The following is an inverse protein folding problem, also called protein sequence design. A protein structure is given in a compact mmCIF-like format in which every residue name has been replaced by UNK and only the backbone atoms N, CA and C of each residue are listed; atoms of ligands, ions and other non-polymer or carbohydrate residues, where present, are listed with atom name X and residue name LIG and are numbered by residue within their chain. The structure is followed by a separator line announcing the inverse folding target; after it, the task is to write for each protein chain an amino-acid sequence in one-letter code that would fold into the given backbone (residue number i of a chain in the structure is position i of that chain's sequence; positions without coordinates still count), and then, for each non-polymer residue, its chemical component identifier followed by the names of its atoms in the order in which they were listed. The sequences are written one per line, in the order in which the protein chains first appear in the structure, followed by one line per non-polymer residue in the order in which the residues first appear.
data_IF_233780991994
#
_entry.id   IF_233780991994
#
_cell.length_a   1.000
_cell.length_b   1.000
_cell.length_c   1.000
_cell.angle_alpha   90.00
_cell.angle_beta   90.00
_cell.angle_gamma   90.00
#
_symmetry.space_group_name_H-M   'P 1'
#
loop_
_entity.id
_entity.type
_entity.pdbx_description
1 polymer ?
#
# COMPACT_ATOMS: atom_id res chain seq x y z
N UNK A 1 1.69 -4.37 -18.40
CA UNK A 1 1.15 -3.85 -17.06
C UNK A 1 1.75 -2.35 -17.22
N UNK A 2 2.76 -1.95 -17.39
CA UNK A 2 3.89 -0.88 -18.09
C UNK A 2 3.41 -0.20 -19.33
N UNK A 3 3.52 -0.97 -20.24
CA UNK A 3 3.90 -1.07 -21.88
C UNK A 3 5.23 -0.13 -22.11
N UNK A 4 6.18 0.19 -21.50
CA UNK A 4 6.85 1.62 -21.47
C UNK A 4 8.32 1.04 -20.95
N UNK A 5 9.24 2.15 -20.82
CA UNK A 5 10.00 2.23 -20.56
C UNK A 5 10.31 2.27 -18.76
N UNK A 6 10.45 1.32 -18.00
CA UNK A 6 10.21 1.60 -16.30
C UNK A 6 10.68 2.77 -15.66
N UNK A 7 10.66 3.63 -15.07
CA UNK A 7 11.35 4.08 -14.03
C UNK A 7 11.18 3.70 -12.60
N UNK A 8 12.16 3.02 -11.99
CA UNK A 8 12.13 2.84 -10.37
C UNK A 8 12.16 4.07 -9.46
N UNK A 9 11.50 4.11 -8.70
CA UNK A 9 10.97 5.37 -7.75
C UNK A 9 12.75 5.46 -6.46
N UNK A 10 12.67 6.47 -6.59
CA UNK A 10 14.16 6.40 -5.49
C UNK A 10 13.30 6.25 -4.19
N UNK A 11 12.58 6.83 -3.87
CA UNK A 11 12.58 5.95 -2.24
C UNK A 11 12.01 4.60 -2.47
N UNK A 12 12.73 3.94 -1.44
CA UNK A 12 13.00 2.93 -0.96
C UNK A 12 12.48 2.78 0.38
N UNK A 13 11.12 1.85 0.78
CA UNK A 13 10.97 1.88 2.06
C UNK A 13 11.47 0.51 2.56
N UNK A 14 11.87 0.35 3.62
CA UNK A 14 11.98 -1.02 4.40
C UNK A 14 10.88 -1.03 5.74
N UNK A 15 10.11 -2.21 5.59
CA UNK A 15 8.88 -2.10 7.07
C UNK A 15 10.07 -3.63 7.50
N UNK A 16 9.21 -3.23 8.75
CA UNK A 16 9.51 -4.79 9.84
C UNK A 16 8.28 -4.80 10.87
N UNK A 17 8.00 -5.72 11.36
CA UNK A 17 7.02 -6.45 11.79
C UNK A 17 7.62 -7.14 13.49
N UNK A 18 7.79 -6.34 14.49
CA UNK A 18 7.75 -7.61 15.40
C UNK A 18 6.33 -8.40 16.12
N UNK A 19 7.02 -9.67 16.73
CA UNK A 19 6.09 -10.52 17.11
C UNK A 19 5.19 -9.76 18.37
N UNK A 20 4.11 -9.78 18.13
CA UNK A 20 3.62 -9.16 19.43
C UNK A 20 2.95 -7.47 19.65
N UNK A 21 3.38 -7.15 18.40
CA UNK A 21 2.79 -5.70 18.31
C UNK A 21 1.78 -5.77 18.22
N UNK A 22 0.59 -4.67 18.87
CA UNK A 22 -0.64 -4.80 18.66
C UNK A 22 -1.42 -4.00 17.69
N UNK A 23 -0.46 -3.66 16.60
CA UNK A 23 -1.00 -2.76 15.57
C UNK A 23 -0.17 -3.33 14.02
N UNK A 24 -0.76 -3.23 13.13
CA UNK A 24 -0.46 -3.66 11.87
C UNK A 24 -0.76 -2.73 10.73
N UNK A 25 -0.54 -2.72 9.46
CA UNK A 25 -0.63 -2.10 8.64
C UNK A 25 -2.30 -2.51 8.25
N UNK A 26 -3.37 -0.84 8.18
CA UNK A 26 -4.45 -1.21 8.00
C UNK A 26 -4.91 -1.34 6.46
N UNK A 27 -6.38 -1.48 6.25
CA UNK A 27 -6.29 -2.26 4.59
C UNK A 27 -6.51 -0.41 3.84
N UNK A 28 -5.76 -0.33 2.51
CA UNK A 28 -5.59 0.55 1.88
C UNK A 28 -5.21 0.55 0.55
N UNK A 29 -5.22 1.44 -0.28
CA UNK A 29 -4.92 1.09 -1.51
C UNK A 29 -3.48 2.10 -2.07
N UNK A 30 -2.64 1.45 -2.61
CA UNK A 30 -1.21 2.73 -2.93
C UNK A 30 -1.43 4.09 -3.15
N UNK A 31 -2.40 4.03 -4.29
CA UNK A 31 -2.68 5.59 -5.04
C UNK A 31 -2.62 6.71 -3.84
N UNK A 32 -3.61 6.62 -2.69
CA UNK A 32 -3.67 7.36 -1.68
C UNK A 32 -2.31 8.04 -1.56
N UNK A 33 -1.02 7.60 -1.76
CA UNK A 33 0.14 8.38 -1.41
C UNK A 33 0.95 8.57 -2.12
N UNK A 34 0.36 8.58 -3.38
CA UNK A 34 1.66 8.76 -4.89
C UNK A 34 0.40 9.67 -5.75
N UNK A 35 -0.55 10.25 -5.05
CA UNK A 35 -1.71 11.55 -6.01
C UNK A 35 -1.25 12.05 -6.62
N UNK A 36 -0.18 12.82 -6.44
CA UNK A 36 0.54 13.95 -7.12
C UNK A 36 1.31 13.79 -8.43
N UNK A 37 1.30 11.94 -8.53
CA UNK A 37 2.33 11.46 -10.00
C UNK A 37 0.93 11.18 -10.89
N UNK A 38 1.02 10.13 -11.42
CA UNK A 38 0.34 9.34 -12.29
C UNK A 38 0.04 8.22 -11.68
N UNK A 39 -1.58 7.63 -12.25
CA UNK A 39 -2.15 6.76 -11.54
C UNK A 39 -1.62 5.33 -12.35
N UNK A 40 -0.90 5.41 -12.93
CA UNK A 40 -0.13 4.16 -13.67
C UNK A 40 1.67 3.70 -12.95
N UNK A 41 1.09 3.07 -11.78
CA UNK A 41 2.36 2.53 -11.38
C UNK A 41 2.11 1.26 -10.75
N UNK A 42 2.82 0.55 -10.92
CA UNK A 42 3.18 -1.05 -9.89
C UNK A 42 4.03 -0.79 -8.71
N UNK A 43 3.29 -1.79 -7.42
CA UNK A 43 4.27 -1.68 -6.40
C UNK A 43 4.76 -3.08 -6.14
N UNK A 44 6.12 -3.34 -6.63
CA UNK A 44 6.53 -5.17 -6.08
C UNK A 44 6.66 -5.04 -4.43
N UNK A 45 6.28 -5.48 -3.51
CA UNK A 45 6.07 -6.32 -2.10
C UNK A 45 7.14 -7.43 -2.65
N UNK A 46 8.36 -7.22 -1.48
CA UNK A 46 9.19 -8.26 -1.62
C UNK A 46 9.72 -8.83 0.05
N UNK A 47 9.06 -9.87 0.19
CA UNK A 47 9.72 -10.10 1.80
C UNK A 47 11.29 -10.48 1.78
N UNK A 48 12.03 -9.94 2.82
CA UNK A 48 13.23 -10.02 3.25
C UNK A 48 13.57 -11.34 3.79
N UNK A 49 13.35 -12.29 3.08
CA UNK A 49 13.56 -13.67 4.05
C UNK A 49 12.20 -14.79 4.14
N UNK A 50 12.18 -16.12 4.83
CA UNK A 50 10.69 -16.40 4.83
C UNK A 50 10.05 -15.95 5.43
N UNK A 51 8.59 -15.66 5.17
CA UNK A 51 7.49 -15.14 5.98
C UNK A 51 5.67 -15.96 5.93
N UNK A 52 6.34 -17.05 6.03
CA UNK A 52 4.51 -17.76 6.87
C UNK A 52 3.84 -17.19 7.16
N UNK A 53 2.64 -17.25 6.77
CA UNK A 53 1.28 -16.30 7.52
C UNK A 53 1.44 -15.93 8.91
N UNK A 54 1.73 -16.65 9.74
CA UNK A 54 2.11 -16.23 10.82
C UNK A 54 2.70 -15.16 11.12
N UNK A 55 4.18 -15.21 10.29
CA UNK A 55 4.75 -13.30 10.54
C UNK A 55 3.87 -12.52 9.64
N UNK A 56 2.96 -12.48 9.51
CA UNK A 56 2.26 -11.36 8.91
C UNK A 56 2.28 -11.11 7.50
N UNK A 57 2.58 -11.57 6.62
CA UNK A 57 2.72 -11.27 5.15
C UNK A 57 1.50 -10.09 4.65
N UNK A 58 1.96 -9.58 3.40
CA UNK A 58 0.92 -8.68 2.67
C UNK A 58 -0.57 -9.76 2.60
N UNK A 59 -1.32 -9.04 2.93
CA UNK A 59 -2.90 -9.61 2.33
C UNK A 59 -3.61 -8.75 1.45
N UNK A 60 -4.02 -9.42 0.78
CA UNK A 60 -5.34 -8.87 -0.71
C UNK A 60 -6.67 -9.36 -0.40
N UNK A 61 -7.46 -8.00 -0.28
CA UNK A 61 -9.11 -8.12 -0.63
C UNK A 61 -9.52 -8.37 -2.20
N UNK A 62 -9.75 -9.79 -2.20
CA UNK A 62 -10.12 -10.62 -3.41
C UNK A 62 -10.66 -9.17 -4.10
N UNK A 63 -10.52 -9.55 -5.64
CA UNK A 63 -11.11 -8.31 -6.91
C UNK A 63 -11.24 -6.70 -6.47
N UNK A 64 -10.63 -6.57 -5.39
CA UNK A 64 -10.76 -4.96 -4.61
C UNK A 64 -9.86 -4.04 -5.59
N UNK A 65 -9.32 -4.57 -6.88
CA UNK A 65 -9.12 -3.37 -7.79
C UNK A 65 -10.06 -2.55 -8.24
N UNK A 66 -11.33 -2.51 -8.68
CA UNK A 66 -12.16 -1.73 -9.11
C UNK A 66 -12.84 -1.13 -8.28
N UNK A 67 -13.43 -1.64 -6.82
CA UNK A 67 -13.31 -1.09 -5.06
C UNK A 67 -12.62 0.56 -4.98
N UNK A 68 -10.89 -0.10 -5.44
CA UNK A 68 -10.10 1.17 -5.09
C UNK A 68 -10.54 2.02 -6.10
N UNK A 69 -10.50 1.65 -7.51
CA UNK A 69 -11.22 2.53 -8.67
C UNK A 69 -12.11 3.45 -8.10
N UNK A 70 -13.10 2.94 -7.78
CA UNK A 70 -14.41 3.73 -7.50
C UNK A 70 -14.33 4.38 -6.47
N UNK A 71 -13.67 3.91 -5.33
CA UNK A 71 -13.10 4.74 -3.96
C UNK A 71 -11.98 5.77 -3.96
N UNK A 72 -11.47 6.14 -4.64
CA UNK A 72 -10.49 7.33 -5.41
C UNK A 72 -11.29 8.20 -6.21
N UNK A 73 -12.25 7.64 -7.38
CA UNK A 73 -13.09 8.55 -8.39
C UNK A 73 -13.98 9.23 -7.27
N UNK A 74 -14.77 8.73 -5.86
CA UNK A 74 -15.13 9.22 -4.91
C UNK A 74 -14.88 10.09 -4.12
N UNK A 75 -13.38 9.94 -3.94
CA UNK A 75 -12.79 10.85 -3.11
C UNK A 75 -11.96 11.91 -4.10
N UNK A 76 -11.58 11.77 -4.95
CA UNK A 76 -11.35 12.64 -6.29
C UNK A 76 -12.94 13.88 -6.09
N UNK A 77 -13.87 13.44 -6.41
CA UNK A 77 -15.45 14.00 -5.99
C UNK A 77 -15.35 14.97 -4.84
N UNK A 78 -15.04 14.72 -3.61
CA UNK A 78 -15.12 14.98 -2.69
C UNK A 78 -13.78 16.36 -2.31
N UNK A 79 -13.09 15.56 -3.05
CA UNK A 79 -12.02 17.37 -2.88
C UNK A 79 -11.56 18.46 -3.89
N UNK A 80 -12.54 18.18 -4.76
CA UNK A 80 -12.58 18.80 -6.14
C UNK A 80 -12.79 20.30 -5.90
N UNK A 81 -13.34 21.13 -4.64
CA UNK A 81 -12.96 22.02 -4.22
C UNK A 81 -12.19 22.09 -2.70
N UNK A 82 -11.16 21.42 -2.90
CA UNK A 82 -10.00 21.47 -1.59
C UNK A 82 -8.84 22.53 -2.35
N UNK A 83 -8.04 22.96 -1.55
CA UNK A 83 -6.46 23.41 -2.12
C UNK A 83 -5.90 22.30 -2.52
N UNK A 84 -5.07 22.60 -3.53
CA UNK A 84 -4.02 21.54 -4.87
C UNK A 84 -3.69 20.17 -3.40
N UNK A 85 -2.98 21.29 -2.37
CA UNK A 85 -1.97 20.42 -1.44
C UNK A 85 -2.83 19.63 -0.73
N UNK A 86 -4.31 19.56 -0.38
CA UNK A 86 -4.99 18.96 -0.12
C UNK A 86 -5.66 17.99 -0.51
N UNK A 87 -5.67 18.26 -2.07
CA UNK A 87 -6.25 17.36 -3.11
C UNK A 87 -5.63 15.96 -2.78
N UNK A 88 -4.27 15.98 -2.83
CA UNK A 88 -2.84 14.96 -2.73
C UNK A 88 -2.78 14.55 -1.30
N UNK A 89 -3.30 15.25 -0.13
CA UNK A 89 -3.14 14.65 1.03
C UNK A 89 -3.40 13.57 1.37
N UNK A 90 -2.78 12.05 1.78
CA UNK A 90 -3.56 10.90 2.62
C UNK A 90 -4.24 11.45 3.82
N UNK A 91 -3.64 12.14 4.31
CA UNK A 91 -4.78 13.09 5.69
C UNK A 91 -5.51 13.76 5.44
N UNK A 92 -5.79 14.36 4.80
CA UNK A 92 -6.95 15.07 5.13
C UNK A 92 -8.57 15.26 5.21
N UNK A 93 -9.28 15.71 5.55
CA UNK A 93 -10.41 15.80 6.12
C UNK A 93 -11.22 14.70 5.41
N UNK A 94 -11.03 14.58 4.19
CA UNK A 94 -12.30 13.72 3.78
C UNK A 94 -11.61 12.17 3.62
N UNK A 95 -10.21 11.95 4.14
CA UNK A 95 -9.68 10.57 4.51
C UNK A 95 -9.92 10.33 5.73
N UNK A 96 -10.23 8.88 6.22
CA UNK A 96 -9.73 8.74 7.46
C UNK A 96 -8.09 8.80 8.37
N UNK A 97 -8.43 8.82 9.15
CA UNK A 97 -7.24 8.87 10.70
C UNK A 97 -5.85 8.08 9.78
N UNK A 98 -4.76 8.06 9.51
CA UNK A 98 -3.99 7.22 9.31
C UNK A 98 -3.81 6.82 7.50
N UNK A 99 -5.16 7.03 6.80
CA UNK A 99 -4.66 7.19 5.29
C UNK A 99 -5.56 5.84 4.81
N UNK A 100 -5.82 5.03 5.98
CA UNK A 100 -6.28 3.68 5.71
C UNK A 100 -8.04 3.54 5.55
N UNK A 101 -8.24 2.34 4.78
CA UNK A 101 -9.94 2.70 4.49
C UNK A 101 -10.36 2.06 6.16
N UNK A 102 -9.97 0.55 6.58
CA UNK A 102 -10.30 0.11 8.03
C UNK A 102 -9.24 -0.15 8.81
N UNK A 103 -8.78 -0.04 9.59
CA UNK A 103 -7.89 -1.54 10.84
C UNK A 103 -8.95 -2.93 10.96
N UNK A 104 -9.89 -2.54 10.87
CA UNK A 104 -10.89 -3.75 10.96
C UNK A 104 -11.04 -4.44 9.85
N UNK A 105 -9.88 -5.66 9.40
CA UNK A 105 -10.19 -6.40 8.34
C UNK A 105 -11.36 -7.17 8.13
N UNK A 106 -12.12 -7.97 9.31
CA UNK A 106 -13.55 -8.65 9.26
C UNK A 106 -14.16 -8.01 8.42
N UNK A 107 -14.25 -6.30 9.09
CA UNK A 107 -15.72 -5.32 8.53
C UNK A 107 -15.05 -5.06 7.30
N UNK A 108 -14.23 -5.03 6.63
CA UNK A 108 -13.70 -5.28 5.23
C UNK A 108 -14.54 -5.94 4.50
N UNK A 109 -13.74 -7.42 4.63
CA UNK A 109 -14.60 -8.22 4.00
C UNK A 109 -16.51 -8.06 3.51
N UNK A 110 -16.65 -8.07 4.44
CA UNK A 110 -18.50 -8.51 4.94
C UNK A 110 -18.94 -7.03 4.32
N UNK A 111 -18.40 -5.64 4.43
CA UNK A 111 -18.65 -4.43 3.56
C UNK A 111 -18.69 -4.64 2.47
N UNK A 112 -16.94 -4.98 2.03
CA UNK A 112 -17.12 -5.32 0.53
C UNK A 112 -17.36 -6.42 -0.30
N UNK A 113 -18.23 -7.10 0.49
CA UNK A 113 -18.81 -8.56 0.33
C UNK A 113 -17.26 -9.33 -0.82
N UNK A 114 -16.63 -9.41 -0.51
CA UNK A 114 -15.27 -10.17 -0.32
C UNK A 114 -14.61 -10.51 0.54
N UNK A 115 -13.49 -11.57 0.25
CA UNK A 115 -12.36 -11.94 1.17
C UNK A 115 -11.44 -11.35 1.20
N UNK A 116 -10.11 -11.72 2.28
CA UNK A 116 -8.87 -11.64 2.31
C UNK A 116 -8.48 -13.36 1.65
N UNK A 117 -7.28 -12.64 0.87
CA UNK A 117 -6.31 -13.57 -0.08
C UNK A 117 -5.14 -13.18 0.80
N UNK A 118 -4.78 -14.54 1.47
CA UNK A 118 -3.32 -14.98 2.38
C UNK A 118 -2.68 -16.21 1.59
N UNK A 119 -1.13 -16.00 2.05
CA UNK A 119 -0.29 -16.90 1.51
C UNK A 119 1.32 -16.98 2.39
N UNK A 120 1.36 -18.03 2.47
CA UNK A 120 3.07 -18.31 2.32
C UNK A 120 3.79 -17.20 1.85
N UNK A 121 5.04 -17.09 1.52
CA UNK A 121 5.99 -16.20 0.95
C UNK A 121 7.51 -16.54 1.49
N UNK A 122 7.99 -17.56 0.18
CA UNK A 122 9.21 -17.58 0.53
C UNK A 122 10.42 -16.47 0.24
N UNK A 123 12.08 -16.45 0.95
CA UNK A 123 13.08 -15.79 0.28
C UNK A 123 12.98 -15.54 -1.42
N UNK A 124 12.95 -14.48 -1.89
CA UNK A 124 12.97 -14.92 -3.38
C UNK A 124 11.76 -14.38 -4.07
N UNK A 125 10.48 -14.28 -3.49
CA UNK A 125 9.44 -14.15 -3.78
C UNK A 125 9.28 -13.20 -4.26
N UNK A 126 7.97 -12.43 -4.74
CA UNK A 126 7.61 -10.94 -4.86
C UNK A 126 6.39 -11.20 -5.35
N UNK A 127 5.39 -10.08 -4.70
CA UNK A 127 4.04 -9.84 -5.12
C UNK A 127 4.17 -8.37 -6.05
N UNK A 128 3.42 -8.40 -7.43
CA UNK A 128 3.16 -6.88 -7.87
C UNK A 128 1.87 -6.62 -7.83
N UNK A 129 1.12 -5.50 -7.20
CA UNK A 129 -0.15 -5.39 -7.45
C UNK A 129 -0.33 -3.46 -7.91
N UNK A 130 -1.51 -3.44 -8.36
CA UNK A 130 -2.23 -2.09 -9.12
C UNK A 130 -1.77 -0.87 -7.84
N UNK A 131 -1.92 0.42 -8.19
CA UNK A 131 -1.87 1.04 -7.28
C UNK A 131 -3.41 1.30 -6.75
N UNK A 132 -4.35 0.63 -7.37
CA UNK A 132 -5.58 0.77 -6.31
C UNK A 132 -6.29 -0.79 -5.67
N UNK A 133 -5.02 -1.90 -5.77
CA UNK A 133 -5.58 -2.77 -5.38
C UNK A 133 -5.73 -2.89 -3.42
N UNK A 134 -6.68 -3.08 -2.77
CA UNK A 134 -6.83 -2.78 -1.48
C UNK A 134 -6.25 -4.19 -0.59
N UNK A 135 -4.87 -3.93 0.15
CA UNK A 135 -4.29 -4.54 0.43
C UNK A 135 -4.12 -4.26 2.31
N UNK A 136 -3.24 -5.02 2.95
CA UNK A 136 -3.19 -5.14 4.01
C UNK A 136 -2.14 -5.74 4.68
N UNK A 137 -1.50 -5.72 5.83
CA UNK A 137 -0.61 -6.56 6.66
C UNK A 137 -1.31 -6.95 8.03
N UNK A 138 -0.90 -8.70 8.13
CA UNK A 138 -1.69 -9.06 9.27
C UNK A 138 -0.31 -8.52 10.87
N UNK A 139 -1.15 -9.03 11.82
CA UNK A 139 0.01 -8.81 13.00
C UNK A 139 0.98 -10.24 12.89
N UNK A 140 2.56 -9.87 13.04
CA UNK A 140 3.36 -10.91 13.36
C UNK A 140 3.35 -11.84 14.74
N UNK A 141 2.76 -12.99 14.74
CA UNK A 141 2.59 -13.57 15.68
C UNK A 141 3.48 -15.13 15.37
N UNK A 142 4.86 -15.05 14.85
CA UNK A 142 5.79 -15.87 15.00
C UNK A 142 6.46 -16.79 16.21
N UNK A 143 5.47 -17.72 16.68
CA UNK A 143 6.06 -18.49 17.80
C UNK A 143 7.92 -18.67 18.10
N UNK A 144 8.74 -18.24 16.93
CA UNK A 144 10.09 -18.69 17.28
C UNK A 144 10.64 -16.94 17.58
N UNK A 145 9.69 -16.01 17.79
CA UNK A 145 9.91 -14.54 18.01
C UNK A 145 10.91 -13.68 16.73
N UNK A 146 10.73 -13.91 15.36
CA UNK A 146 11.58 -13.19 14.14
C UNK A 146 10.81 -12.57 13.99
N UNK A 147 12.04 -11.23 13.63
CA UNK A 147 11.40 -10.43 13.17
C UNK A 147 10.96 -10.00 11.31
N UNK A 148 9.66 -10.20 11.04
CA UNK A 148 9.98 -10.06 9.76
C UNK A 148 9.95 -8.63 8.78
N UNK A 149 10.51 -8.59 7.38
CA UNK A 149 11.16 -7.92 6.92
C UNK A 149 10.57 -7.34 5.43
N UNK A 150 10.34 -6.74 5.08
CA UNK A 150 9.71 -6.76 4.01
C UNK A 150 10.31 -4.92 3.12
N UNK A 151 10.44 -5.17 1.90
CA UNK A 151 10.31 -3.57 0.81
C UNK A 151 9.28 -3.50 0.12
N UNK A 152 8.69 -2.28 -0.03
CA UNK A 152 7.73 -2.02 -0.97
C UNK A 152 8.65 -0.80 -2.26
N UNK A 153 8.95 -1.51 -3.40
CA UNK A 153 9.61 -1.20 -4.56
C UNK A 153 8.39 -0.68 -5.52
N UNK A 154 8.60 1.00 -6.06
CA UNK A 154 7.62 1.34 -7.08
C UNK A 154 8.15 1.65 -8.41
N UNK A 155 7.50 1.25 -9.64
CA UNK A 155 7.39 1.22 -10.76
C UNK A 155 6.42 2.49 -11.44
N UNK A 156 6.55 2.88 -12.49
CA UNK A 156 5.98 3.73 -13.40
C UNK A 156 6.61 3.84 -14.54
N UNK A 157 5.67 4.28 -15.84
CA UNK A 157 6.83 4.66 -16.81
C UNK A 157 7.54 5.98 -17.03
N UNK A 158 8.57 6.25 -17.35
CA UNK A 158 9.50 7.51 -17.58
C UNK A 158 8.12 8.68 -18.08
N UNK A 159 7.79 8.51 -19.33
CA UNK A 159 7.07 9.55 -20.12
C UNK A 159 6.14 9.84 -18.73
N UNK A 160 5.52 9.32 -18.19
CA UNK A 160 4.47 9.41 -16.76
C UNK A 160 5.05 10.59 -15.83
N UNK A 161 4.12 11.61 -15.35
CA UNK A 161 3.82 12.30 -14.52
C UNK A 161 4.60 11.53 -12.96
N UNK A 162 5.89 11.95 -12.42
CA UNK A 162 6.51 11.32 -11.06
C UNK A 162 6.30 12.50 -9.96
N UNK A 163 5.23 12.16 -9.11
CA UNK A 163 4.98 12.51 -7.78
C UNK A 163 6.32 13.02 -7.31
N UNK A 164 7.29 14.30 -7.39
CA UNK A 164 7.91 14.36 -6.82
C UNK A 164 8.49 14.40 -5.21
N UNK A 165 7.01 14.17 -4.28
CA UNK A 165 7.37 14.37 -3.56
C UNK A 165 8.09 12.62 -3.19
N UNK A 166 7.86 11.54 -4.20
CA UNK A 166 8.32 9.98 -4.07
C UNK A 166 9.74 10.38 -4.78
N UNK A 167 10.12 11.22 -5.31
CA UNK A 167 11.36 11.41 -6.13
C UNK A 167 12.28 11.40 -5.17
N UNK A 168 12.68 11.17 -4.21
CA UNK A 168 13.79 11.71 -3.33
C UNK A 168 13.57 10.21 -2.26
N UNK A 169 14.95 9.94 -1.68
CA UNK A 169 15.05 8.35 -0.41
C UNK A 169 14.68 9.30 0.56
N UNK A 170 14.00 8.20 1.03
CA UNK A 170 13.06 8.03 2.69
C UNK A 170 14.01 8.55 3.76
N UNK A 171 13.54 9.21 4.80
CA UNK A 171 13.60 10.06 6.12
C UNK A 171 12.77 10.30 7.06
N UNK A 172 13.20 10.38 8.10
CA UNK A 172 12.20 10.03 9.29
C UNK A 172 11.39 11.26 8.99
N UNK A 173 10.06 11.20 9.29
CA UNK A 173 9.65 12.32 9.43
C UNK A 173 9.24 13.24 8.04
N UNK A 174 9.26 12.89 7.08
CA UNK A 174 8.63 13.61 5.97
C UNK A 174 7.48 13.12 5.86
N UNK A 175 6.57 12.87 6.71
CA UNK A 175 5.43 12.90 6.49
C UNK A 175 4.79 12.49 5.07
N UNK A 176 5.09 11.11 4.85
CA UNK A 176 5.11 10.33 3.27
C UNK A 176 4.90 8.92 3.87
#
# INVERSE_FOLDING_TARGET
FLEGQPYLHKRKIIRFTHPGEDHCTGGHYDLIYLRAGTDKFSTSWIPLGDTPVEMGGVIYLEHSDTVGRQMEAEFSVKNANLPPEERINAYNRNMREGGWISTNLVEMADRFKSRWLIADYDAGDLVIHSPYMIHAATQNHDPMNRIRLSTDIRYQRTDDSIDQRWAKNWVPGDNL
#
